data_IF_524414683009
#
_entry.id   IF_524414683009
#
_cell.length_a   1.000
_cell.length_b   1.000
_cell.length_c   1.000
_cell.angle_alpha   90.00
_cell.angle_beta   90.00
_cell.angle_gamma   90.00
#
_symmetry.space_group_name_H-M   'P 1'
#
loop_
_entity.id
_entity.type
_entity.pdbx_description
1 polymer ?
#
# COMPACT_ATOMS: atom_id res chain seq x y z
N UNK A 1 -23.88 17.84 8.93
CA UNK A 1 -22.74 16.79 8.15
C UNK A 1 -22.33 18.26 7.30
N UNK A 2 -20.75 18.13 7.23
CA UNK A 2 -20.45 18.85 6.23
C UNK A 2 -20.19 18.45 4.81
N UNK A 3 -20.17 19.06 4.03
CA UNK A 3 -19.63 18.33 2.40
C UNK A 3 -18.55 17.65 2.55
N UNK A 4 -17.39 17.63 3.33
CA UNK A 4 -16.58 16.87 3.88
C UNK A 4 -16.96 15.33 3.76
N UNK A 5 -17.41 15.91 5.11
CA UNK A 5 -18.63 14.58 6.13
C UNK A 5 -18.93 13.46 4.92
N UNK A 6 -19.97 14.14 4.10
CA UNK A 6 -20.75 13.49 2.80
C UNK A 6 -19.30 12.69 1.93
N UNK A 7 -18.61 13.56 1.34
CA UNK A 7 -17.73 12.82 0.56
C UNK A 7 -17.31 11.72 1.19
N UNK A 8 -16.49 12.21 2.37
CA UNK A 8 -16.07 10.34 3.21
C UNK A 8 -16.94 9.80 3.07
N UNK A 9 -18.53 9.72 3.97
CA UNK A 9 -19.29 8.89 4.02
C UNK A 9 -19.68 7.91 2.26
N UNK A 10 -19.83 8.89 1.27
CA UNK A 10 -19.83 8.30 -0.32
C UNK A 10 -18.82 7.43 -0.82
N UNK A 11 -17.40 7.75 -0.32
CA UNK A 11 -16.20 6.86 -0.39
C UNK A 11 -16.57 5.52 0.25
N UNK A 12 -17.07 5.85 1.49
CA UNK A 12 -17.19 4.56 2.94
C UNK A 12 -18.03 3.50 2.25
N UNK A 13 -19.24 4.22 1.79
CA UNK A 13 -19.96 2.92 1.24
C UNK A 13 -19.54 2.30 -0.44
N UNK A 14 -18.63 2.49 -0.78
CA UNK A 14 -18.11 1.85 -1.88
C UNK A 14 -17.82 0.46 -1.91
N UNK A 15 -18.08 -0.41 -2.42
CA UNK A 15 -17.99 -2.10 -2.47
C UNK A 15 -16.39 -2.02 -2.29
N UNK A 16 -16.03 -1.58 -3.38
CA UNK A 16 -14.08 -2.10 -2.86
C UNK A 16 -13.26 -1.63 -1.80
N UNK A 17 -13.98 -0.03 -1.23
CA UNK A 17 -13.48 0.59 0.00
C UNK A 17 -13.64 -0.61 0.98
N UNK A 18 -15.10 -1.11 0.81
CA UNK A 18 -15.84 -2.63 2.14
C UNK A 18 -14.82 -3.15 1.55
N UNK A 19 -14.75 -3.78 0.71
CA UNK A 19 -13.87 -5.31 0.61
C UNK A 19 -12.22 -4.90 0.96
N UNK A 20 -11.64 -3.83 1.02
CA UNK A 20 -10.86 -3.59 0.92
C UNK A 20 -9.85 -3.59 2.68
N UNK A 21 -11.37 -3.17 2.84
CA UNK A 21 -11.51 -3.42 4.61
C UNK A 21 -11.76 -4.49 4.94
N UNK A 22 -12.03 -5.16 4.97
CA UNK A 22 -12.89 -6.48 5.47
C UNK A 22 -11.10 -7.52 4.82
N UNK A 23 -10.45 -7.15 4.02
CA UNK A 23 -9.12 -8.19 3.97
C UNK A 23 -7.47 -7.34 4.74
N UNK A 24 -8.10 -6.10 4.87
CA UNK A 24 -7.13 -5.36 5.33
C UNK A 24 -7.13 -5.94 6.98
N UNK A 25 -8.08 -6.19 7.61
CA UNK A 25 -8.52 -6.93 9.02
C UNK A 25 -8.01 -7.97 9.15
N UNK A 26 -7.94 -8.76 7.92
CA UNK A 26 -7.54 -9.83 8.07
C UNK A 26 -6.26 -10.23 8.02
N UNK A 27 -5.27 -9.55 6.95
CA UNK A 27 -4.16 -9.36 7.10
C UNK A 27 -3.02 -8.84 8.58
N UNK A 28 -4.10 -7.60 8.86
CA UNK A 28 -3.50 -6.79 9.98
C UNK A 28 -3.49 -7.81 11.03
N UNK A 29 -4.56 -9.16 11.37
CA UNK A 29 -4.64 -9.65 12.45
C UNK A 29 -3.86 -10.83 12.58
N UNK A 30 -3.02 -11.08 11.36
CA UNK A 30 -2.27 -12.16 10.97
C UNK A 30 -0.78 -11.82 12.00
N UNK A 31 -0.49 -12.23 12.80
CA UNK A 31 1.17 -12.02 13.41
C UNK A 31 2.10 -12.62 12.72
N UNK A 32 1.93 -13.62 11.86
CA UNK A 32 3.35 -14.82 11.02
C UNK A 32 3.37 -13.36 10.20
N UNK A 33 2.41 -13.01 9.27
CA UNK A 33 2.49 -11.96 8.41
C UNK A 33 2.86 -10.58 8.62
N UNK A 34 2.63 -9.88 9.61
CA UNK A 34 3.04 -9.02 10.50
C UNK A 34 4.52 -9.17 10.39
N UNK A 35 4.80 -10.30 11.31
CA UNK A 35 6.07 -10.30 11.60
C UNK A 35 7.55 -10.80 10.26
N UNK A 36 6.71 -11.08 9.43
CA UNK A 36 7.69 -11.02 7.98
C UNK A 36 7.70 -9.31 7.11
N UNK A 37 6.85 -8.93 7.26
CA UNK A 37 6.58 -7.73 6.89
C UNK A 37 7.56 -6.71 7.60
N UNK A 38 8.04 -6.78 9.15
CA UNK A 38 9.11 -6.14 9.82
C UNK A 38 10.03 -6.60 10.04
N UNK A 39 10.27 -7.90 9.00
CA UNK A 39 11.60 -8.54 8.61
C UNK A 39 12.17 -7.82 7.61
N UNK A 40 10.81 -7.95 6.79
CA UNK A 40 11.43 -6.91 5.04
C UNK A 40 11.46 -5.97 5.38
N UNK A 41 11.12 -5.45 6.33
CA UNK A 41 11.42 -3.49 6.15
C UNK A 41 12.92 -3.73 6.30
N UNK A 42 12.95 -4.53 7.77
CA UNK A 42 14.50 -4.42 8.45
C UNK A 42 15.50 -4.80 7.11
N UNK A 43 15.64 -5.79 6.21
CA UNK A 43 16.34 -5.95 5.27
C UNK A 43 16.00 -4.72 4.39
N UNK A 44 14.86 -4.79 3.80
CA UNK A 44 15.30 -2.79 3.08
C UNK A 44 16.37 -2.25 3.58
N UNK A 45 16.15 -1.46 4.92
CA UNK A 45 17.01 -0.66 5.74
C UNK A 45 18.60 -1.36 5.47
N UNK A 46 18.92 -2.35 5.60
CA UNK A 46 20.25 -2.45 5.36
C UNK A 46 20.76 -2.87 3.82
N UNK A 47 19.89 -3.15 3.34
CA UNK A 47 20.08 -3.25 2.03
C UNK A 47 20.55 -1.95 1.26
N UNK A 48 19.52 -0.81 1.68
CA UNK A 48 20.09 0.97 1.52
C UNK A 48 21.18 1.24 2.12
N UNK A 49 21.48 0.27 3.23
CA UNK A 49 22.98 0.98 3.90
C UNK A 49 23.62 0.28 3.30
N UNK A 50 23.95 -1.11 2.46
CA UNK A 50 25.00 -1.97 2.02
C UNK A 50 24.95 -1.22 0.40
N UNK A 51 24.44 -0.51 0.14
CA UNK A 51 24.25 0.15 -1.55
C UNK A 51 24.68 1.24 -1.02
N UNK A 52 24.69 2.39 0.01
CA UNK A 52 25.13 3.40 -0.21
C UNK A 52 26.75 3.14 0.21
N UNK A 53 26.96 1.65 1.14
CA UNK A 53 28.74 1.89 1.54
C UNK A 53 29.38 0.94 0.36
N UNK A 54 28.85 0.61 -1.00
CA UNK A 54 29.04 -0.23 -1.82
C UNK A 54 29.88 -1.66 -1.53
N UNK A 55 29.05 -2.42 -0.76
CA UNK A 55 29.32 -3.82 -0.17
C UNK A 55 28.60 -4.63 -1.38
N UNK A 56 29.12 -5.34 -2.58
CA UNK A 56 28.52 -5.73 -3.24
C UNK A 56 28.14 -7.10 -2.84
N UNK A 57 28.63 -7.84 -2.61
CA UNK A 57 28.82 -9.25 -1.28
C UNK A 57 27.35 -8.90 -0.57
N UNK A 58 27.28 -7.99 0.27
CA UNK A 58 26.09 -8.12 1.03
C UNK A 58 25.31 -7.20 0.72
N UNK A 59 25.04 -6.80 -1.08
CA UNK A 59 23.78 -6.44 -1.37
C UNK A 59 23.32 -7.14 -1.93
N UNK A 60 24.23 -8.19 -2.67
CA UNK A 60 23.42 -9.49 -3.27
C UNK A 60 22.68 -10.60 -2.33
N UNK A 61 23.24 -10.50 -0.81
CA UNK A 61 22.88 -11.33 -0.10
C UNK A 61 21.29 -10.68 0.77
N UNK A 62 21.07 -9.49 1.34
CA UNK A 62 20.40 -8.53 1.24
C UNK A 62 19.14 -8.77 0.61
N UNK A 63 19.83 -8.71 -0.80
CA UNK A 63 18.42 -8.38 -2.15
C UNK A 63 18.02 -9.83 -2.30
N UNK A 64 18.39 -11.13 -2.24
CA UNK A 64 18.30 -12.41 -2.29
C UNK A 64 17.14 -12.83 -1.31
N UNK A 65 17.46 -12.44 0.43
CA UNK A 65 16.43 -12.75 1.80
C UNK A 65 15.68 -11.83 1.45
N UNK A 66 15.61 -10.08 0.69
CA UNK A 66 14.02 -9.07 1.04
C UNK A 66 13.71 -10.23 -0.72
N UNK A 67 14.40 -10.66 -1.48
CA UNK A 67 13.21 -11.25 -2.44
C UNK A 67 12.27 -12.09 -2.09
N UNK A 68 13.00 -13.52 -1.49
CA UNK A 68 12.41 -14.40 -0.29
C UNK A 68 11.12 -14.21 0.54
N UNK A 69 11.71 -13.44 1.21
CA UNK A 69 10.44 -12.44 2.02
C UNK A 69 9.28 -11.92 1.65
N UNK A 70 9.43 -11.24 0.25
CA UNK A 70 8.81 -10.36 -0.12
C UNK A 70 7.70 -11.73 -1.27
N UNK A 71 8.53 -12.18 -1.99
CA UNK A 71 7.58 -13.60 -2.20
C UNK A 71 6.75 -14.22 -1.42
N UNK A 72 7.26 -14.64 0.24
CA UNK A 72 6.59 -14.78 1.26
C UNK A 72 5.14 -14.54 1.24
N UNK A 73 5.90 -12.92 1.25
CA UNK A 73 4.04 -11.94 1.91
C UNK A 73 3.31 -12.09 0.50
N UNK A 74 3.69 -11.83 -0.82
CA UNK A 74 2.85 -11.89 -1.99
C UNK A 74 2.19 -12.67 -1.95
N UNK A 75 2.87 -14.44 -1.36
CA UNK A 75 2.03 -15.52 -1.57
C UNK A 75 0.69 -15.55 -0.87
N UNK A 76 0.74 -15.05 0.26
CA UNK A 76 -0.66 -15.31 1.31
C UNK A 76 -2.04 -14.91 0.59
N UNK A 77 -3.05 -15.88 1.16
CA UNK A 77 -4.05 -15.53 0.46
C UNK A 77 -4.34 -14.00 0.47
N UNK A 78 -5.38 -14.03 -0.40
CA UNK A 78 -5.79 -12.65 -0.58
C UNK A 78 -4.64 -11.30 -0.57
N UNK A 79 -3.77 -11.88 -0.64
CA UNK A 79 -2.47 -9.99 -1.05
C UNK A 79 -2.33 -9.98 -2.04
N UNK A 80 -2.57 -10.69 -3.16
CA UNK A 80 -2.88 -9.71 -4.78
C UNK A 80 -3.92 -9.03 -4.60
N UNK A 81 -5.40 -9.68 -4.56
CA UNK A 81 -6.61 -8.73 -4.00
C UNK A 81 -6.76 -7.96 -3.17
N UNK A 82 -5.92 -7.37 -2.00
CA UNK A 82 -5.54 -6.88 -1.61
C UNK A 82 -4.50 -5.26 -2.17
N UNK A 83 -3.40 -5.68 -2.91
CA UNK A 83 -2.58 -5.06 -3.77
C UNK A 83 -3.62 -4.08 -4.68
N UNK A 84 -4.15 -5.21 -5.06
CA UNK A 84 -5.14 -4.63 -6.63
C UNK A 84 -6.45 -3.39 -6.42
N UNK A 85 -6.89 -3.60 -5.19
CA UNK A 85 -7.97 -2.70 -4.79
C UNK A 85 -7.23 -1.56 -4.20
N UNK A 86 -5.69 -1.45 -3.71
CA UNK A 86 -5.29 -0.87 -3.15
C UNK A 86 -4.71 0.61 -3.95
N UNK A 87 -4.56 -0.30 -4.97
CA UNK A 87 -4.23 0.37 -6.30
C UNK A 87 -5.18 1.26 -7.08
N UNK A 88 -6.97 0.49 -6.81
CA UNK A 88 -7.64 0.99 -7.64
C UNK A 88 -8.26 2.30 -6.55
N UNK A 89 -8.23 1.99 -5.32
CA UNK A 89 -8.82 2.96 -4.72
C UNK A 89 -7.60 4.01 -4.49
N UNK A 90 -6.41 3.89 -4.51
CA UNK A 90 -5.95 5.20 -4.71
C UNK A 90 -6.22 6.29 -6.42
N UNK A 91 -6.26 4.96 -7.36
CA UNK A 91 -6.52 6.04 -8.59
C UNK A 91 -8.15 6.87 -8.25
N UNK A 92 -9.03 6.08 -7.76
CA UNK A 92 -10.26 6.81 -7.51
C UNK A 92 -10.16 7.75 -6.55
N UNK A 93 -9.34 8.05 -5.35
CA UNK A 93 -8.89 9.17 -4.77
C UNK A 93 -8.01 10.55 -5.41
N UNK A 94 -6.83 10.04 -6.12
CA UNK A 94 -6.25 10.65 -7.00
C UNK A 94 -7.42 11.20 -8.03
N UNK A 95 -7.98 10.55 -8.88
CA UNK A 95 -9.40 11.24 -9.62
C UNK A 95 -9.94 12.09 -8.89
N UNK A 96 -10.86 12.38 -7.55
CA UNK A 96 -11.25 13.20 -7.00
C UNK A 96 -10.47 14.53 -6.70
N UNK A 97 -9.23 14.16 -6.36
CA UNK A 97 -8.39 15.40 -6.32
C UNK A 97 -8.42 16.52 -7.57
N UNK A 98 -7.84 15.65 -8.59
CA UNK A 98 -7.78 16.13 -10.22
C UNK A 98 -9.35 16.70 -10.24
N UNK A 99 -10.43 16.44 -10.03
CA UNK A 99 -11.54 16.56 -10.33
C UNK A 99 -11.87 17.90 -9.15
N UNK A 100 -11.76 18.02 -7.88
CA UNK A 100 -11.31 19.44 -7.27
C UNK A 100 -10.57 20.33 -7.79
N UNK A 101 -9.38 20.03 -7.97
CA UNK A 101 -8.26 21.20 -8.96
C UNK A 101 -9.02 21.72 -9.50
N UNK A 102 -9.38 20.83 -10.99
CA UNK A 102 -9.64 21.16 -12.36
C UNK A 102 -11.05 21.96 -12.26
N UNK A 103 -12.19 21.46 -11.27
CA UNK A 103 -13.29 22.32 -11.33
C UNK A 103 -13.41 23.24 -10.50
N UNK A 104 -12.64 23.58 -9.46
CA UNK A 104 -12.56 24.80 -8.69
C UNK A 104 -11.93 25.91 -9.69
N UNK A 105 -10.95 25.27 -10.33
CA UNK A 105 -10.02 26.24 -11.51
C UNK A 105 -10.53 26.56 -12.47
N UNK A 106 -11.14 25.94 -13.50
CA UNK A 106 -12.27 26.38 -14.28
C UNK A 106 -13.93 27.52 -13.63
N UNK A 107 -13.66 27.62 -12.75
CA UNK A 107 -14.66 28.55 -12.36
C UNK A 107 -14.26 29.86 -11.73
N UNK A 108 -12.88 29.86 -11.84
CA UNK A 108 -12.61 31.08 -11.50
C UNK A 108 -11.43 31.76 -12.50
N UNK A 109 -12.08 31.32 -13.96
CA UNK A 109 -11.92 31.89 -15.11
C UNK A 109 -13.27 32.68 -15.85
#
# INVERSE_FOLDING_TARGET
MTEKEKLIQMLLENEDIQRYKRIEKHINSNKELKAKFNELKAIQKQLVNAKHIGKSEAIKSFQERYDECLEAIESYPLMSDYLALQSDINEVVQTIISIIEDGIEKDFE
#
